data_IF_344991968649
#
_entry.id   IF_344991968649
#
_cell.length_a   1.000
_cell.length_b   1.000
_cell.length_c   1.000
_cell.angle_alpha   90.00
_cell.angle_beta   90.00
_cell.angle_gamma   90.00
#
_symmetry.space_group_name_H-M   'P 1'
#
loop_
_entity.id
_entity.type
_entity.pdbx_description
1 polymer ?
#
# COMPACT_ATOMS: atom_id res chain seq x y z
N UNK A 1 43.86 40.17 -3.74
CA UNK A 1 44.48 41.47 -4.17
C UNK A 1 45.52 41.57 -5.44
N UNK A 2 44.91 40.73 -6.85
CA UNK A 2 45.86 41.94 -7.53
C UNK A 2 45.05 41.31 -9.02
N UNK A 3 44.97 42.03 -9.82
CA UNK A 3 44.03 42.19 -11.09
C UNK A 3 45.07 42.12 -12.44
N UNK A 4 44.66 41.48 -13.05
CA UNK A 4 45.38 41.80 -14.83
C UNK A 4 44.54 40.81 -15.73
N UNK A 5 43.57 41.37 -16.75
CA UNK A 5 43.30 41.40 -18.02
C UNK A 5 42.78 39.69 -19.14
N UNK A 6 42.41 40.26 -20.18
CA UNK A 6 41.56 40.55 -20.80
C UNK A 6 41.29 39.94 -21.92
N UNK A 7 39.99 40.20 -22.68
CA UNK A 7 39.88 39.73 -24.18
C UNK A 7 40.48 39.17 -25.41
N UNK A 8 39.25 38.99 -26.21
CA UNK A 8 39.17 38.19 -27.69
C UNK A 8 39.28 36.87 -28.14
N UNK A 9 38.51 36.18 -28.82
CA UNK A 9 38.30 36.56 -30.28
C UNK A 9 36.87 35.78 -30.72
N UNK A 10 36.01 36.38 -31.58
CA UNK A 10 35.17 36.19 -32.28
C UNK A 10 35.34 36.17 -33.81
N UNK A 11 34.53 35.10 -34.30
CA UNK A 11 33.92 34.89 -35.93
C UNK A 11 34.73 34.02 -36.79
N UNK A 12 34.82 33.37 -37.64
CA UNK A 12 33.79 33.04 -38.66
C UNK A 12 32.81 32.02 -38.83
N UNK A 13 31.81 31.66 -39.24
CA UNK A 13 30.37 32.19 -40.57
C UNK A 13 30.74 31.70 -41.68
N UNK A 14 29.84 31.05 -42.37
CA UNK A 14 29.56 30.55 -43.89
C UNK A 14 30.01 28.87 -44.30
N UNK A 15 29.41 28.55 -44.92
CA UNK A 15 27.89 28.55 -45.76
C UNK A 15 27.64 27.15 -46.55
N UNK A 16 26.41 26.46 -46.64
CA UNK A 16 25.88 25.62 -47.86
C UNK A 16 26.60 25.17 -48.86
N UNK A 17 26.90 23.90 -48.60
CA UNK A 17 26.57 22.72 -50.10
C UNK A 17 25.52 21.56 -49.58
N UNK A 18 24.73 21.32 -50.09
CA UNK A 18 23.88 20.30 -50.45
C UNK A 18 24.65 19.09 -51.09
N UNK A 19 24.92 17.96 -50.86
CA UNK A 19 24.66 16.49 -51.94
C UNK A 19 24.24 15.24 -51.38
N UNK A 20 22.88 14.98 -51.89
CA UNK A 20 22.19 13.78 -51.83
C UNK A 20 22.91 12.68 -52.04
N UNK A 21 22.79 11.51 -51.48
CA UNK A 21 22.89 9.83 -51.56
C UNK A 21 22.59 9.28 -50.52
N UNK A 22 20.77 8.44 -51.33
CA UNK A 22 20.28 7.73 -50.50
C UNK A 22 21.36 5.74 -50.50
N UNK A 23 20.82 5.10 -49.22
CA UNK A 23 20.83 4.15 -49.12
C UNK A 23 20.29 3.70 -47.85
N UNK A 24 18.92 3.09 -48.28
CA UNK A 24 18.65 1.84 -47.86
C UNK A 24 18.75 1.52 -46.42
N UNK A 25 17.42 1.20 -46.16
CA UNK A 25 16.90 0.29 -45.56
C UNK A 25 17.42 -1.00 -44.68
N UNK A 26 17.10 -0.75 -43.33
CA UNK A 26 16.42 -1.41 -42.53
C UNK A 26 15.43 -1.41 -41.28
N UNK A 27 14.81 -1.16 -40.95
CA UNK A 27 13.65 -0.60 -39.50
C UNK A 27 12.25 -1.88 -39.65
N UNK A 28 12.02 -3.14 -39.05
CA UNK A 28 11.32 -3.55 -39.31
C UNK A 28 9.97 -2.36 -38.69
N UNK A 29 8.82 -2.67 -39.53
CA UNK A 29 7.17 -1.76 -38.66
C UNK A 29 7.45 -3.35 -37.79
N UNK A 30 7.17 -2.80 -36.62
CA UNK A 30 6.63 -3.75 -35.73
C UNK A 30 5.28 -3.26 -35.39
N UNK A 31 4.25 -3.79 -35.44
CA UNK A 31 2.88 -3.29 -34.88
C UNK A 31 3.37 -2.93 -33.19
N UNK A 32 3.54 -1.33 -32.96
CA UNK A 32 3.16 -1.19 -31.75
C UNK A 32 1.91 -1.92 -31.34
N UNK A 33 1.50 -2.37 -30.56
CA UNK A 33 0.09 -3.31 -30.00
C UNK A 33 0.36 -2.61 -28.57
N UNK A 34 0.05 -0.89 -28.92
CA UNK A 34 -0.48 -0.36 -27.69
C UNK A 34 -1.46 -0.60 -26.76
N UNK A 35 -0.89 -1.35 -26.39
CA UNK A 35 -2.06 -1.48 -24.46
C UNK A 35 -2.68 0.16 -24.61
N UNK A 36 -4.10 -0.45 -24.75
CA UNK A 36 -4.85 0.68 -24.05
C UNK A 36 -4.25 1.35 -22.67
N UNK A 37 -4.14 2.89 -22.71
CA UNK A 37 -3.98 3.12 -21.37
C UNK A 37 -5.01 3.60 -20.17
N UNK A 38 -5.45 2.60 -19.72
CA UNK A 38 -5.68 2.48 -18.74
C UNK A 38 -5.98 3.76 -17.92
N UNK A 39 -7.36 4.54 -17.91
CA UNK A 39 -7.79 5.50 -17.26
C UNK A 39 -7.80 5.32 -15.55
N UNK A 40 -6.62 5.86 -15.28
CA UNK A 40 -6.61 6.16 -13.64
C UNK A 40 -7.68 7.39 -13.23
N UNK A 41 -8.30 7.13 -12.22
CA UNK A 41 -9.58 7.93 -11.90
C UNK A 41 -8.93 9.03 -10.69
N UNK A 42 -8.83 9.88 -10.20
CA UNK A 42 -8.77 10.44 -8.39
C UNK A 42 -10.05 10.46 -8.04
N UNK A 43 -10.19 9.73 -6.56
CA UNK A 43 -10.60 10.37 -5.39
C UNK A 43 -12.51 9.87 -6.25
N UNK A 44 -12.91 9.03 -6.71
CA UNK A 44 -14.19 8.51 -7.24
C UNK A 44 -14.54 7.47 -6.58
N UNK A 45 -14.34 7.08 -5.21
CA UNK A 45 -14.70 5.93 -4.26
C UNK A 45 -15.42 6.42 -3.15
N UNK A 46 -16.68 6.40 -2.77
CA UNK A 46 -16.84 6.87 -1.07
C UNK A 46 -15.82 5.75 -0.40
N UNK A 47 -16.07 5.93 0.78
CA UNK A 47 -15.25 5.85 2.20
C UNK A 47 -16.33 4.63 2.81
N UNK A 48 -17.11 4.43 2.76
CA UNK A 48 -18.25 3.62 2.82
C UNK A 48 -17.82 2.02 1.71
N UNK A 49 -17.95 2.32 0.46
CA UNK A 49 -17.24 1.14 -0.38
C UNK A 49 -16.24 0.60 -0.30
N UNK A 50 -15.25 1.68 -0.16
CA UNK A 50 -13.35 1.23 -0.01
C UNK A 50 -13.53 0.56 1.53
N UNK A 51 -14.51 0.39 2.69
CA UNK A 51 -14.30 -0.08 4.05
C UNK A 51 -15.04 -1.38 3.44
N UNK A 52 -15.64 -1.16 2.51
CA UNK A 52 -16.85 -2.51 2.39
C UNK A 52 -15.84 -3.59 1.38
N UNK A 53 -14.56 -3.02 0.49
CA UNK A 53 -13.55 -3.93 -0.40
C UNK A 53 -12.65 -4.21 0.94
N UNK A 54 -12.50 -3.29 1.68
CA UNK A 54 -11.43 -3.96 3.18
C UNK A 54 -11.82 -4.73 3.49
N UNK A 55 -12.79 -4.85 4.43
CA UNK A 55 -13.90 -5.57 4.86
C UNK A 55 -13.95 -7.19 3.92
N UNK A 56 -14.02 -7.12 2.92
CA UNK A 56 -14.05 -8.89 1.59
C UNK A 56 -12.74 -8.62 1.49
N UNK A 57 -11.43 -8.17 1.65
CA UNK A 57 -9.96 -8.50 1.53
C UNK A 57 -9.69 -9.18 2.68
N UNK A 58 -10.37 -8.65 3.60
CA UNK A 58 -9.85 -9.39 5.37
C UNK A 58 -10.89 -10.50 5.61
N UNK A 59 -12.08 -11.21 5.29
CA UNK A 59 -12.52 -11.97 5.24
C UNK A 59 -12.95 -12.39 4.09
N UNK A 60 -12.77 -12.70 2.90
CA UNK A 60 -13.47 -13.05 1.46
C UNK A 60 -14.68 -13.08 1.41
N UNK A 61 -15.29 -12.24 2.28
CA UNK A 61 -16.85 -11.64 2.18
C UNK A 61 -17.59 -10.81 2.83
N UNK A 62 -18.54 -9.91 2.62
CA UNK A 62 -19.14 -9.36 3.29
C UNK A 62 -19.78 -9.18 4.63
N UNK A 63 -20.05 -10.59 4.56
CA UNK A 63 -20.74 -11.24 5.83
C UNK A 63 -19.71 -12.35 6.72
N UNK A 64 -18.59 -11.81 7.19
CA UNK A 64 -18.20 -13.18 7.99
C UNK A 64 -18.87 -13.82 8.75
N UNK A 65 -19.20 -14.76 9.11
CA UNK A 65 -19.43 -16.04 10.36
C UNK A 65 -18.87 -16.55 10.97
N UNK A 66 -19.10 -16.47 12.50
CA UNK A 66 -17.84 -17.18 13.20
C UNK A 66 -18.92 -18.98 13.49
N UNK A 67 -17.99 -19.59 12.90
CA UNK A 67 -18.02 -21.29 13.60
C UNK A 67 -17.16 -21.25 14.51
N UNK A 68 -17.76 -21.53 15.45
CA UNK A 68 -16.42 -21.80 16.66
C UNK A 68 -15.50 -20.79 17.03
N UNK A 69 -15.64 -19.47 16.78
CA UNK A 69 -14.68 -18.62 16.80
C UNK A 69 -13.74 -18.33 15.04
N UNK A 70 -13.64 -19.13 14.67
CA UNK A 70 -13.34 -19.24 13.21
C UNK A 70 -13.96 -18.57 12.43
N UNK A 71 -13.04 -17.63 11.13
CA UNK A 71 -14.00 -17.05 10.37
C UNK A 71 -13.20 -16.82 9.05
N UNK A 72 -13.75 -16.80 7.84
CA UNK A 72 -13.23 -17.15 6.52
C UNK A 72 -12.52 -15.89 6.02
N UNK A 73 -11.52 -16.38 5.11
CA UNK A 73 -10.11 -15.66 4.82
C UNK A 73 -9.83 -14.96 3.56
N UNK A 74 -9.80 -13.61 3.30
CA UNK A 74 -9.74 -13.11 2.25
C UNK A 74 -7.97 -13.00 1.53
N UNK A 75 -8.02 -12.47 0.81
CA UNK A 75 -6.88 -12.53 0.18
C UNK A 75 -5.85 -11.63 0.88
N UNK A 76 -6.00 -10.81 1.52
CA UNK A 76 -5.49 -10.29 3.22
C UNK A 76 -4.57 -10.91 4.04
N UNK A 77 -5.30 -12.06 4.01
CA UNK A 77 -4.88 -13.14 5.19
C UNK A 77 -5.04 -12.97 6.53
N UNK A 78 -5.82 -11.39 6.92
CA UNK A 78 -5.08 -10.71 8.41
C UNK A 78 -5.97 -11.76 9.40
N UNK A 79 -7.06 -11.96 9.22
CA UNK A 79 -7.75 -12.62 9.73
C UNK A 79 -7.59 -13.96 10.81
N UNK A 80 -6.20 -14.94 10.16
CA UNK A 80 -5.28 -15.78 10.11
C UNK A 80 -4.42 -15.29 11.54
N UNK A 81 -4.07 -14.14 11.31
CA UNK A 81 -2.73 -13.51 12.00
C UNK A 81 -3.89 -12.62 13.41
N UNK A 82 -4.41 -11.93 13.07
CA UNK A 82 -4.92 -10.88 13.99
C UNK A 82 -6.38 -11.31 14.48
N UNK A 83 -6.63 -11.05 15.55
CA UNK A 83 -8.18 -10.68 16.48
C UNK A 83 -9.18 -8.98 15.97
N UNK A 84 -10.03 -9.54 14.52
CA UNK A 84 -10.18 -7.94 14.44
C UNK A 84 -11.65 -7.75 15.09
N UNK A 85 -12.54 -8.85 14.96
CA UNK A 85 -13.94 -9.11 15.43
C UNK A 85 -13.42 -9.54 17.04
N UNK A 86 -15.04 -9.35 17.81
CA UNK A 86 -14.75 -9.75 18.94
C UNK A 86 -15.28 -11.25 18.74
N UNK A 87 -14.84 -12.16 19.68
CA UNK A 87 -15.08 -13.59 19.46
C UNK A 87 -14.25 -14.38 18.40
N UNK A 88 -13.81 -14.08 17.63
CA UNK A 88 -12.24 -14.62 16.45
C UNK A 88 -11.21 -14.78 17.51
N UNK A 89 -11.04 -16.55 16.96
CA UNK A 89 -9.78 -17.08 17.61
C UNK A 89 -8.72 -16.84 16.59
N UNK A 90 -7.93 -15.74 16.87
CA UNK A 90 -6.73 -15.42 16.55
C UNK A 90 -5.51 -14.27 17.56
N UNK A 91 -4.28 -15.17 17.79
CA UNK A 91 -3.56 -14.86 18.45
C UNK A 91 -1.94 -14.97 18.26
N UNK A 92 -2.01 -14.73 16.87
CA UNK A 92 -0.50 -15.18 16.32
C UNK A 92 0.23 -13.40 16.52
N UNK A 93 -0.48 -12.67 16.38
CA UNK A 93 0.06 -11.22 15.96
C UNK A 93 -0.82 -10.06 16.85
N UNK A 94 -0.69 -9.03 17.34
CA UNK A 94 -1.30 -8.32 18.25
C UNK A 94 -3.04 -8.10 17.98
N UNK A 95 -3.66 -8.05 18.93
CA UNK A 95 -5.59 -7.77 19.03
C UNK A 95 -5.38 -6.09 17.82
N UNK A 96 -6.46 -6.46 17.23
CA UNK A 96 -7.03 -5.04 16.09
C UNK A 96 -8.15 -4.26 16.75
N UNK A 97 -8.90 -5.19 17.82
CA UNK A 97 -9.66 -4.31 18.30
C UNK A 97 -9.49 -2.99 19.08
N UNK A 98 -10.02 -1.84 18.91
CA UNK A 98 -9.87 -0.65 18.76
C UNK A 98 -8.88 -0.01 18.47
N UNK A 99 -8.39 -0.68 17.36
CA UNK A 99 -6.46 -0.22 16.76
C UNK A 99 -6.65 1.46 16.03
N UNK A 100 -8.16 1.97 15.63
CA UNK A 100 -8.27 3.00 15.02
C UNK A 100 -7.81 3.90 15.80
N UNK A 101 -8.39 3.82 17.33
CA UNK A 101 -8.29 4.70 18.65
C UNK A 101 -6.38 4.71 18.66
N UNK A 102 -6.44 3.42 18.77
CA UNK A 102 -4.72 3.02 19.43
C UNK A 102 -3.64 3.68 18.23
N UNK A 103 -4.05 3.54 17.23
CA UNK A 103 -3.31 4.08 16.51
C UNK A 103 -2.43 5.30 16.50
N UNK A 104 -3.42 6.21 16.82
CA UNK A 104 -3.09 7.67 17.05
C UNK A 104 -2.25 8.03 18.29
N UNK A 105 -1.87 6.60 19.27
CA UNK A 105 -1.23 6.88 20.36
C UNK A 105 0.44 6.02 19.73
N UNK A 106 0.02 5.35 18.56
CA UNK A 106 1.66 4.47 18.34
C UNK A 106 2.43 5.50 17.84
N UNK A 107 2.14 6.64 16.73
CA UNK A 107 3.19 7.66 16.71
C UNK A 107 3.84 8.02 17.72
N UNK A 108 2.88 8.39 18.85
CA UNK A 108 3.84 9.62 19.89
C UNK A 108 4.35 8.57 20.72
N UNK A 109 4.86 6.94 21.10
CA UNK A 109 5.64 6.16 21.83
C UNK A 109 6.72 6.25 21.60
N UNK A 110 7.83 6.27 22.80
CA UNK A 110 8.88 6.07 22.97
C UNK A 110 9.70 5.16 21.97
N UNK A 111 8.90 3.76 21.63
CA UNK A 111 9.15 2.96 21.02
C UNK A 111 9.08 2.93 19.28
N UNK A 112 8.02 4.08 19.33
CA UNK A 112 7.99 4.63 18.15
C UNK A 112 9.31 5.51 17.55
N UNK A 113 9.76 6.25 18.15
CA UNK A 113 10.75 7.12 17.95
C UNK A 113 12.13 6.28 18.06
N UNK A 114 12.46 5.20 19.05
CA UNK A 114 13.37 4.13 18.52
C UNK A 114 13.59 3.20 17.22
N UNK A 115 12.45 3.13 16.35
CA UNK A 115 12.52 2.44 15.02
C UNK A 115 12.72 3.77 14.04
N UNK A 116 12.17 4.85 14.41
CA UNK A 116 12.19 5.85 13.31
C UNK A 116 13.93 5.99 13.66
N UNK A 117 14.54 6.20 14.57
CA UNK A 117 16.11 6.29 14.95
C UNK A 117 16.72 5.20 14.07
N UNK A 118 16.67 4.10 14.65
CA UNK A 118 16.84 2.93 14.15
C UNK A 118 17.40 2.91 12.59
N UNK A 119 16.18 3.28 12.03
CA UNK A 119 15.86 3.27 10.56
C UNK A 119 16.31 4.04 9.74
N UNK A 120 16.56 5.47 10.46
CA UNK A 120 17.07 6.42 9.81
C UNK A 120 18.08 6.64 8.72
N UNK A 121 19.38 6.14 8.83
CA UNK A 121 20.30 6.40 7.89
C UNK A 121 19.65 5.58 6.34
N UNK A 122 19.33 3.86 7.00
CA UNK A 122 19.29 2.69 5.52
C UNK A 122 18.23 2.83 5.52
N UNK A 123 17.17 2.94 6.04
CA UNK A 123 15.53 2.38 5.85
C UNK A 123 15.96 0.64 6.99
N UNK A 124 14.67 0.67 6.60
CA UNK A 124 14.30 -1.37 7.15
C UNK A 124 15.08 -2.01 6.26
N UNK A 125 15.92 -3.00 6.65
CA UNK A 125 16.70 -3.85 5.55
C UNK A 125 16.19 -4.37 4.49
N UNK A 126 14.48 -5.02 4.89
CA UNK A 126 13.99 -5.89 4.04
C UNK A 126 12.70 -5.19 3.02
N UNK A 127 12.77 -3.79 3.04
CA UNK A 127 11.92 -2.64 2.89
C UNK A 127 12.15 -1.43 1.87
N UNK A 128 13.28 -1.16 2.46
CA UNK A 128 13.64 0.07 2.70
C UNK A 128 13.16 1.46 3.00
N UNK A 129 12.16 0.93 3.88
CA UNK A 129 11.46 1.85 4.13
C UNK A 129 12.10 2.71 5.90
N UNK A 130 11.87 4.04 5.80
CA UNK A 130 12.17 4.81 6.99
C UNK A 130 10.72 5.34 7.44
N UNK A 131 10.48 4.77 8.80
CA UNK A 131 9.61 5.14 9.44
C UNK A 131 9.10 6.43 9.84
N UNK A 132 8.05 7.16 9.32
CA UNK A 132 7.74 8.38 9.52
C UNK A 132 6.39 8.71 9.33
N UNK A 133 5.34 7.91 10.36
CA UNK A 133 4.14 8.54 10.46
C UNK A 133 3.84 9.61 11.43
N UNK A 134 3.19 10.03 10.97
CA UNK A 134 2.36 11.58 11.83
C UNK A 134 1.29 11.36 12.41
N UNK A 135 0.36 10.24 12.02
CA UNK A 135 -1.00 10.16 12.07
C UNK A 135 -1.27 8.72 12.41
N UNK A 136 -2.08 8.66 12.97
CA UNK A 136 -2.96 7.00 13.11
C UNK A 136 -2.86 6.42 12.09
N UNK A 137 -4.13 6.83 10.77
CA UNK A 137 -3.57 6.51 9.52
C UNK A 137 -2.17 5.84 8.96
N UNK A 138 -1.81 7.04 8.73
CA UNK A 138 -0.36 7.03 8.29
C UNK A 138 0.81 5.97 9.05
N UNK A 139 0.57 5.40 10.50
CA UNK A 139 0.80 4.08 11.58
C UNK A 139 0.68 3.13 10.39
N UNK A 140 -0.59 3.29 10.00
CA UNK A 140 -1.56 1.86 9.42
C UNK A 140 -1.17 1.76 8.47
N UNK A 141 -1.34 2.60 7.16
CA UNK A 141 -0.41 2.62 6.10
C UNK A 141 1.04 1.69 6.15
N UNK A 142 1.86 2.34 7.22
CA UNK A 142 3.28 2.32 7.30
C UNK A 142 3.59 0.27 7.83
N UNK A 143 2.33 0.26 8.69
CA UNK A 143 2.43 -1.00 9.48
C UNK A 143 2.17 -2.26 7.96
N UNK A 144 1.56 -2.09 7.38
CA UNK A 144 1.10 -2.46 5.78
C UNK A 144 2.02 -2.79 5.16
N UNK A 145 3.50 -1.78 4.65
CA UNK A 145 4.39 -1.69 4.07
C UNK A 145 5.96 -1.98 4.38
N UNK A 146 5.72 -2.00 5.86
CA UNK A 146 6.93 -2.40 6.99
C UNK A 146 6.66 -2.55 8.35
N UNK A 147 6.31 -4.04 7.94
CA UNK A 147 5.50 -4.63 9.72
C UNK A 147 6.91 -4.51 10.98
N UNK A 148 8.26 -4.37 10.06
CA UNK A 148 9.20 -3.78 11.09
C UNK A 148 9.62 -2.50 11.49
N UNK A 149 9.37 -1.76 10.64
CA UNK A 149 9.15 -0.17 10.96
C UNK A 149 8.83 0.29 12.58
N UNK A 150 8.03 -0.77 13.29
CA UNK A 150 7.09 -0.55 14.42
C UNK A 150 6.77 -2.05 14.75
N UNK A 151 7.16 -2.75 16.03
CA UNK A 151 7.05 -4.39 16.35
C UNK A 151 6.24 -4.21 17.81
N UNK A 152 4.82 -4.39 17.80
CA UNK A 152 4.13 -4.07 19.31
C UNK A 152 5.30 -5.24 20.08
N UNK A 153 5.03 -4.58 21.53
CA UNK A 153 5.73 -5.05 22.64
C UNK A 153 5.40 -6.26 22.67
N UNK A 154 6.25 -7.51 22.73
CA UNK A 154 6.03 -8.86 23.11
C UNK A 154 5.07 -10.03 21.87
N UNK A 155 5.21 -9.12 20.82
CA UNK A 155 4.86 -9.32 19.64
C UNK A 155 6.42 -9.55 18.29
N UNK A 156 7.03 -9.15 18.59
CA UNK A 156 8.50 -9.53 17.65
C UNK A 156 8.38 -11.04 17.56
N UNK A 157 9.53 -11.48 16.92
CA UNK A 157 10.02 -12.62 17.03
C UNK A 157 11.08 -13.20 17.64
N UNK A 158 10.54 -14.48 18.30
CA UNK A 158 11.29 -14.95 19.64
C UNK A 158 12.77 -14.77 19.65
N UNK A 159 13.98 -14.20 20.26
CA UNK A 159 15.41 -13.79 20.57
C UNK A 159 15.52 -12.54 19.83
N UNK A 160 14.58 -11.89 19.18
CA UNK A 160 14.72 -10.52 18.45
C UNK A 160 14.79 -9.35 19.02
N UNK A 161 14.35 -9.58 20.74
CA UNK A 161 13.72 -8.40 21.63
C UNK A 161 12.87 -7.41 21.08
N UNK A 162 11.93 -8.13 20.30
CA UNK A 162 10.85 -7.79 19.24
C UNK A 162 11.25 -6.51 17.94
N UNK A 163 12.77 -7.05 17.71
CA UNK A 163 12.68 -5.80 16.46
C UNK A 163 12.71 -6.33 15.09
N UNK A 164 12.23 -7.74 15.38
CA UNK A 164 11.97 -8.54 14.17
C UNK A 164 10.27 -8.40 14.18
N UNK A 165 10.05 -8.32 12.98
CA UNK A 165 7.96 -8.58 12.43
C UNK A 165 8.17 -9.67 12.57
N UNK A 166 6.99 -10.77 13.18
CA UNK A 166 6.84 -11.95 12.03
C UNK A 166 5.41 -11.80 10.83
N UNK A 167 5.12 -10.73 11.09
CA UNK A 167 4.11 -10.23 10.23
C UNK A 167 5.39 -10.17 8.59
N UNK A 168 4.55 -10.76 7.97
CA UNK A 168 5.43 -10.94 6.22
C UNK A 168 4.94 -9.02 5.66
N UNK A 169 5.86 -8.82 4.63
CA UNK A 169 5.83 -7.43 3.82
C UNK A 169 4.43 -8.16 2.90
N UNK A 170 3.09 -7.80 3.46
CA UNK A 170 1.90 -7.94 2.30
C UNK A 170 1.81 -7.61 0.48
N UNK A 171 2.94 -6.66 0.70
CA UNK A 171 2.86 -6.17 -0.64
C UNK A 171 3.34 -6.97 -1.62
N UNK A 172 4.47 -8.08 -1.27
CA UNK A 172 5.08 -9.28 -1.22
C UNK A 172 3.90 -10.46 -1.78
N UNK A 173 4.47 -11.56 -2.43
CA UNK A 173 3.87 -13.18 -1.94
C UNK A 173 4.49 -13.56 -0.59
N UNK A 174 3.52 -13.91 -0.09
CA UNK A 174 2.51 -15.40 -0.94
C UNK A 174 0.80 -14.37 -0.80
N UNK A 175 0.66 -13.39 -0.43
CA UNK A 175 -0.12 -11.95 -0.10
C UNK A 175 -0.40 -11.11 -1.17
N UNK A 176 0.51 -10.10 -1.26
CA UNK A 176 0.61 -9.43 -3.03
C UNK A 176 -0.17 -8.60 -2.59
N UNK A 177 -0.37 -8.07 -1.99
CA UNK A 177 -1.44 -7.10 -2.04
C UNK A 177 -1.21 -5.80 -2.90
N UNK A 178 -1.79 -4.87 -3.62
CA UNK A 178 -1.97 -3.87 -4.09
C UNK A 178 -1.78 -2.81 -3.23
N UNK A 179 -1.29 -1.19 -3.76
CA UNK A 179 -1.67 0.13 -3.12
C UNK A 179 -3.26 0.13 -2.60
N UNK A 180 -4.34 -0.28 -4.02
CA UNK A 180 -5.41 0.11 -3.42
C UNK A 180 -6.10 -0.72 -2.13
N UNK A 181 -5.62 -2.36 -2.26
CA UNK A 181 -5.63 -3.40 -1.82
C UNK A 181 -5.29 -2.92 -0.04
N UNK A 182 -4.56 -2.47 -0.21
CA UNK A 182 -4.06 -1.63 1.13
C UNK A 182 -4.59 -0.82 1.70
N UNK A 183 -5.13 0.37 1.07
CA UNK A 183 -5.83 1.96 1.27
C UNK A 183 -7.07 0.96 1.80
N UNK A 184 -7.73 0.16 0.86
CA UNK A 184 -9.36 -0.60 1.37
C UNK A 184 -9.05 -1.01 3.07
N UNK A 185 -8.22 -2.06 3.05
CA UNK A 185 -7.72 -2.26 4.42
C UNK A 185 -7.57 -1.52 5.19
N UNK A 186 -7.23 -0.75 5.44
CA UNK A 186 -6.69 0.53 6.17
C UNK A 186 -8.25 1.24 6.35
N UNK A 187 -9.03 1.37 5.50
CA UNK A 187 -9.93 2.19 5.68
C UNK A 187 -11.41 1.38 6.18
N UNK A 188 -11.26 -0.30 6.26
CA UNK A 188 -11.82 -1.19 6.76
C UNK A 188 -11.55 -1.11 8.39
N UNK A 189 -10.28 -1.38 8.65
CA UNK A 189 -9.63 -1.05 9.56
C UNK A 189 -10.00 -0.25 10.80
N UNK A 190 -10.46 0.88 10.12
CA UNK A 190 -10.63 2.45 10.17
C UNK A 190 -11.76 2.66 10.68
N UNK A 191 -12.67 2.22 10.08
CA UNK A 191 -14.28 2.26 10.41
C UNK A 191 -14.67 0.83 10.89
N UNK A 192 -14.23 -0.62 11.58
CA UNK A 192 -14.89 -1.66 11.95
C UNK A 192 -15.01 -1.28 13.26
N UNK A 193 -15.08 -0.59 14.48
CA UNK A 193 -15.06 -0.56 15.36
C UNK A 193 -16.30 0.37 15.66
N UNK A 194 -16.30 1.47 14.47
CA UNK A 194 -18.05 2.23 14.52
C UNK A 194 -18.77 1.92 13.76
N UNK A 195 -19.10 0.52 13.02
CA UNK A 195 -20.15 0.32 12.01
C UNK A 195 -21.32 1.53 11.71
N UNK A 196 -21.10 1.74 10.13
CA UNK A 196 -21.82 3.18 9.82
C UNK A 196 -21.43 4.30 9.64
N UNK A 197 -20.61 4.20 10.50
CA UNK A 197 -19.63 5.73 10.76
C UNK A 197 -18.44 5.60 10.24
N UNK A 198 -18.23 6.71 8.82
CA UNK A 198 -17.10 6.67 7.98
C UNK A 198 -16.57 7.87 8.41
N UNK A 199 -16.64 9.01 9.28
CA UNK A 199 -16.33 10.21 9.26
C UNK A 199 -15.08 10.04 9.86
N UNK A 200 -14.17 8.87 10.33
CA UNK A 200 -12.70 8.60 10.80
C UNK A 200 -11.77 7.74 9.82
N UNK A 201 -12.44 7.59 8.77
CA UNK A 201 -11.34 6.66 7.44
C UNK A 201 -10.81 8.24 6.60
N UNK A 202 -9.88 7.95 6.99
CA UNK A 202 -8.66 8.95 6.17
C UNK A 202 -7.40 7.79 5.37
N UNK A 203 -7.88 7.08 5.24
CA UNK A 203 -6.93 5.74 4.35
C UNK A 203 -6.08 6.63 3.40
N UNK A 204 -6.56 7.22 2.21
CA UNK A 204 -6.31 7.71 1.11
C UNK A 204 -5.77 8.72 1.31
N UNK A 205 -5.82 10.00 2.70
CA UNK A 205 -5.21 11.06 2.76
C UNK A 205 -3.89 10.59 3.74
N UNK A 206 -3.92 9.64 4.44
CA UNK A 206 -2.94 9.51 5.03
C UNK A 206 -1.84 8.45 4.34
N UNK A 207 -2.95 7.66 2.84
CA UNK A 207 -1.48 6.86 2.17
C UNK A 207 -1.12 8.15 1.02
N UNK A 208 -1.50 9.43 0.71
CA UNK A 208 -0.98 10.52 -0.08
C UNK A 208 -0.47 11.09 0.83
N UNK A 209 -0.34 11.28 2.24
CA UNK A 209 0.24 12.22 2.90
C UNK A 209 1.87 11.61 3.22
N UNK A 210 1.94 10.82 3.72
CA UNK A 210 2.76 9.07 4.10
C UNK A 210 3.65 9.42 2.59
N UNK A 211 3.40 8.89 1.32
CA UNK A 211 3.76 9.14 -0.27
C UNK A 211 4.39 9.80 -0.92
N UNK A 212 3.38 11.25 -0.49
CA UNK A 212 3.74 12.29 -1.11
C UNK A 212 3.09 12.69 -2.20
N UNK A 213 2.48 11.70 -2.63
CA UNK A 213 2.04 11.76 -4.06
C UNK A 213 0.41 11.08 -4.21
N UNK A 214 0.27 11.51 -4.94
CA UNK A 214 -1.52 11.25 -5.55
C UNK A 214 -1.97 9.76 -5.30
N UNK A 215 -2.93 9.46 -4.86
CA UNK A 215 -2.90 8.17 -5.06
C UNK A 215 -4.53 8.04 -6.14
N UNK A 216 -3.90 6.75 -7.17
CA UNK A 216 -4.64 6.69 -8.02
C UNK A 216 -5.07 5.02 -8.13
N UNK A 217 -6.08 4.34 -9.13
CA UNK A 217 -6.75 3.22 -9.07
C UNK A 217 -7.79 3.45 -10.30
N UNK A 218 -7.82 2.26 -10.60
CA UNK A 218 -8.74 1.66 -12.05
C UNK A 218 -10.11 1.98 -11.32
N UNK A 219 -11.38 1.90 -12.39
CA UNK A 219 -12.39 1.10 -11.84
C UNK A 219 -12.84 -0.39 -11.39
N UNK A 220 -11.65 -0.84 -12.01
CA UNK A 220 -11.87 -2.39 -12.03
C UNK A 220 -11.35 -2.88 -10.30
N UNK A 221 -10.30 -2.30 -10.28
CA UNK A 221 -9.63 -2.15 -8.79
C UNK A 221 -10.65 -1.72 -8.03
N UNK A 222 -11.31 -0.83 -8.33
CA UNK A 222 -12.12 -0.20 -7.25
C UNK A 222 -13.73 -0.87 -6.89
N UNK A 223 -14.03 -2.10 -8.21
CA UNK A 223 -15.21 -2.78 -8.14
C UNK A 223 -15.13 -4.00 -6.76
N UNK A 224 -16.30 -3.81 -6.30
CA UNK A 224 -16.24 -4.96 -5.22
C UNK A 224 -16.51 -6.57 -5.90
N UNK A 225 -16.65 -6.52 -7.19
CA UNK A 225 -17.23 -7.98 -7.53
C UNK A 225 -15.39 -8.35 -7.83
N UNK A 226 -15.12 -7.70 -7.96
CA UNK A 226 -13.38 -8.34 -8.10
C UNK A 226 -12.76 -9.18 -6.93
N UNK A 227 -13.77 -8.66 -6.02
CA UNK A 227 -13.26 -9.36 -5.12
C UNK A 227 -13.89 -10.32 -4.36
N UNK A 228 -15.13 -10.62 -4.36
CA UNK A 228 -16.18 -11.42 -4.21
C UNK A 228 -16.01 -12.94 -4.94
N UNK A 229 -16.16 -14.41 -4.19
CA UNK A 229 -16.04 -15.22 -4.75
C UNK A 229 -16.99 -15.04 -5.80
N UNK A 230 -16.96 -15.90 -7.18
CA UNK A 230 -18.11 -16.12 -8.54
C UNK A 230 -19.23 -17.06 -8.02
N UNK A 231 -19.99 -16.66 -8.13
CA UNK A 231 -21.37 -17.66 -8.11
C UNK A 231 -20.90 -19.12 -8.75
N UNK A 232 -21.34 -20.19 -8.04
CA UNK A 232 -20.74 -21.50 -9.21
C UNK A 232 -21.61 -21.45 -10.03
N UNK A 233 -21.18 -21.89 -11.27
CA UNK A 233 -21.68 -22.17 -12.39
C UNK A 233 -23.20 -23.08 -11.56
N UNK A 234 -24.54 -22.32 -12.34
CA UNK A 234 -25.91 -23.82 -12.27
C UNK A 234 -25.20 -24.69 -12.68
N UNK A 235 -25.56 -25.73 -11.81
CA UNK A 235 -25.14 -27.16 -11.88
C UNK A 235 -25.63 -27.56 -13.43
N UNK A 236 -25.21 -27.78 -14.25
CA UNK A 236 -25.25 -28.23 -15.56
C UNK A 236 -25.45 -30.01 -15.53
N UNK A 237 -26.65 -30.45 -14.98
CA UNK A 237 -27.04 -31.43 -14.77
C UNK A 237 -26.65 -32.61 -16.31
N UNK A 238 -25.65 -33.19 -15.54
CA UNK A 238 -25.00 -34.39 -16.53
C UNK A 238 -26.25 -35.67 -16.27
#
# INVERSE_FOLDING_TARGET
>A
MSRINLFKLLLFLNLFFLVSSCSNNSSSTQPETSTPAIKRTPRAISEEKLALIGKILVFGTDNPKFAKGDVSIGKGECSLCHQLLPKQNADRAPSLLGIEALSHNRVKEERYQMYVERYSTEGDPETGTKPHAKTGGEYLIESLYCPRCYVVKDHGIKGTNDLESGMPVITRPPVNLTDFEIVAVVAYVQSKDTPGDYSKVTAIDDWESYFGKKFTFTPEEASVDRYLPTEPEPNKQS
#
